data_IF_454508048978
#
_entry.id   IF_454508048978
#
_cell.length_a   1.000
_cell.length_b   1.000
_cell.length_c   1.000
_cell.angle_alpha   90.00
_cell.angle_beta   90.00
_cell.angle_gamma   90.00
#
_symmetry.space_group_name_H-M   'P 1'
#
loop_
_entity.id
_entity.type
_entity.pdbx_description
1 polymer ?
#
# COMPACT_ATOMS: atom_id res chain seq x y z
N UNK A 1 -5.89 18.17 8.17
CA UNK A 1 -6.88 16.63 7.85
C UNK A 1 -7.03 16.14 6.95
N UNK A 2 -6.41 14.57 6.82
CA UNK A 2 -7.17 13.82 5.39
C UNK A 2 -8.36 13.40 5.59
N UNK A 3 -9.12 14.30 4.72
CA UNK A 3 -10.57 13.74 3.92
C UNK A 3 -10.28 12.46 3.07
N UNK A 4 -10.95 11.29 3.70
CA UNK A 4 -10.44 9.85 2.90
C UNK A 4 -10.73 9.01 4.37
N UNK A 5 -11.70 7.65 3.45
CA UNK A 5 -11.27 6.29 4.51
C UNK A 5 -9.82 5.79 4.48
N UNK A 6 -9.42 5.25 5.02
CA UNK A 6 -7.93 4.61 5.43
C UNK A 6 -8.16 3.00 4.36
N UNK A 7 -6.99 3.74 3.47
CA UNK A 7 -6.74 2.24 2.21
C UNK A 7 -6.13 1.01 3.32
N UNK A 8 -7.14 -0.48 2.81
CA UNK A 8 -6.68 -1.64 3.49
C UNK A 8 -5.58 -2.06 2.80
N UNK A 9 -4.36 -2.64 2.87
CA UNK A 9 -3.46 -3.38 2.57
C UNK A 9 -4.09 -4.57 1.65
N UNK A 10 -3.78 -4.83 0.53
CA UNK A 10 -3.82 -6.01 -0.34
C UNK A 10 -3.00 -7.36 -0.88
N UNK A 11 -1.58 -6.62 -0.25
CA UNK A 11 -0.73 -7.41 -0.17
C UNK A 11 -0.44 -7.71 1.25
N UNK A 12 0.88 -8.57 1.57
CA UNK A 12 1.63 -9.08 2.77
C UNK A 12 2.96 -8.93 3.05
N UNK A 13 3.43 -9.31 4.24
CA UNK A 13 4.82 -8.75 4.12
C UNK A 13 5.43 -10.12 3.63
N UNK A 14 6.57 -9.62 3.24
CA UNK A 14 7.40 -10.29 2.34
C UNK A 14 7.11 -10.74 0.66
N UNK A 15 5.85 -10.30 0.54
CA UNK A 15 5.44 -9.77 -1.12
C UNK A 15 6.66 -8.88 -2.00
N UNK A 16 7.01 -9.27 -3.28
CA UNK A 16 7.47 -8.55 -4.21
C UNK A 16 6.12 -7.56 -5.07
N UNK A 17 6.99 -6.65 -4.89
CA UNK A 17 5.88 -5.44 -5.56
C UNK A 17 6.62 -4.82 -6.66
N UNK A 18 6.29 -4.23 -8.00
CA UNK A 18 6.52 -3.53 -8.52
C UNK A 18 6.32 -2.13 -8.37
N UNK A 19 7.08 -1.55 -9.20
CA UNK A 19 6.74 0.36 -9.36
C UNK A 19 5.23 0.20 -9.82
N UNK A 20 4.00 0.81 -9.05
CA UNK A 20 3.15 1.72 -9.72
C UNK A 20 2.24 0.23 -9.49
N UNK A 21 2.30 -0.78 -9.16
CA UNK A 21 1.64 -2.22 -8.37
C UNK A 21 0.72 -1.38 -7.50
N UNK A 22 -0.79 -1.74 -7.65
CA UNK A 22 -1.87 -1.54 -7.07
C UNK A 22 -1.15 -2.10 -5.23
N UNK A 23 -1.13 -1.55 -4.42
CA UNK A 23 -0.68 -2.59 -2.53
C UNK A 23 -1.85 -1.94 -1.36
N UNK A 24 -2.61 -1.01 -1.41
CA UNK A 24 -3.73 -0.92 -0.69
C UNK A 24 -5.13 -0.44 -1.65
N UNK A 25 -6.15 -0.85 -1.23
CA UNK A 25 -7.65 -0.38 -1.31
C UNK A 25 -8.30 0.64 -0.78
N UNK A 26 -9.27 0.78 -0.93
CA UNK A 26 -10.11 1.47 -0.55
C UNK A 26 -11.90 1.31 -0.71
N UNK A 27 -12.58 0.80 -0.52
CA UNK A 27 -13.76 0.08 -0.52
C UNK A 27 -14.60 1.14 -0.27
N UNK A 28 -14.86 1.47 0.35
CA UNK A 28 -15.96 2.48 1.03
C UNK A 28 -15.56 4.04 1.20
N UNK A 29 -16.55 5.05 1.18
CA UNK A 29 -15.83 6.68 0.78
C UNK A 29 -15.38 7.01 0.02
N UNK A 30 -14.88 8.37 0.21
CA UNK A 30 -14.24 8.69 -0.18
C UNK A 30 -12.72 8.33 0.02
N UNK A 31 -11.82 7.89 -0.74
CA UNK A 31 -10.31 8.27 -0.74
C UNK A 31 -9.40 7.82 -2.26
N UNK A 32 -7.74 7.09 -1.37
CA UNK A 32 -7.71 6.54 -2.56
C UNK A 32 -6.98 5.65 -2.66
N UNK A 33 -6.66 4.83 -4.07
CA UNK A 33 -5.71 3.17 -3.71
C UNK A 33 -4.22 3.90 -3.61
N UNK A 34 -3.56 3.24 -2.83
CA UNK A 34 -2.12 3.14 -2.50
C UNK A 34 -1.24 2.46 -3.79
N UNK A 35 -0.45 2.95 -4.44
CA UNK A 35 0.57 2.27 -5.24
C UNK A 35 1.96 2.46 -5.06
N UNK A 36 2.67 1.35 -5.17
CA UNK A 36 3.90 0.94 -4.94
C UNK A 36 4.93 1.94 -5.49
N UNK A 37 5.70 2.85 -4.67
CA UNK A 37 6.67 4.21 -5.09
C UNK A 37 7.79 3.60 -6.25
N UNK A 38 8.24 2.71 -5.44
CA UNK A 38 9.69 1.27 -5.90
C UNK A 38 9.09 -0.08 -6.24
N UNK A 39 9.90 -0.75 -6.99
CA UNK A 39 9.93 -1.99 -7.37
C UNK A 39 10.53 -2.25 -6.14
N UNK A 40 10.07 -3.85 -4.76
CA UNK A 40 10.61 -4.13 -3.95
C UNK A 40 10.03 -5.10 -3.23
N UNK A 41 10.85 -5.48 -2.04
CA UNK A 41 9.94 -6.30 -0.72
C UNK A 41 9.09 -5.35 0.24
N UNK A 42 7.71 -5.48 0.36
CA UNK A 42 6.98 -5.43 0.87
C UNK A 42 6.69 -5.78 2.82
N UNK A 43 6.72 -4.77 3.47
CA UNK A 43 6.43 -4.69 4.54
C UNK A 43 5.23 -4.41 5.19
N UNK A 44 4.13 -5.01 5.61
CA UNK A 44 3.34 -4.95 6.06
C UNK A 44 3.09 -4.13 7.59
N UNK A 45 2.81 -2.98 8.36
CA UNK A 45 2.53 -2.69 9.75
C UNK A 45 1.06 -2.23 9.99
N UNK A 46 0.33 -1.88 10.98
CA UNK A 46 -0.46 -1.52 11.32
C UNK A 46 -0.46 0.02 10.64
N UNK A 47 0.16 0.52 10.72
CA UNK A 47 -0.60 2.42 10.32
C UNK A 47 0.46 2.33 8.64
N UNK A 48 1.42 1.47 8.09
CA UNK A 48 1.88 1.96 6.91
C UNK A 48 2.48 1.04 6.53
N UNK A 49 2.96 1.08 5.32
CA UNK A 49 3.82 0.03 4.35
C UNK A 49 4.69 0.61 3.93
N UNK A 50 6.04 -0.23 4.21
CA UNK A 50 7.22 -0.15 3.80
C UNK A 50 7.56 -1.21 2.26
N UNK A 51 8.56 -0.03 1.75
CA UNK A 51 8.60 -0.98 0.40
C UNK A 51 10.60 -0.64 0.58
N UNK A 52 11.02 -2.23 0.52
CA UNK A 52 12.55 -2.34 0.40
C UNK A 52 13.12 -2.41 -0.73
N UNK A 53 13.92 -1.74 -2.06
CA UNK A 53 14.80 -1.94 -2.71
C UNK A 53 15.59 -3.06 -2.54
N UNK A 54 15.98 -3.94 -3.02
CA UNK A 54 16.81 -5.49 -3.01
C UNK A 54 18.11 -4.48 -3.18
#
# INVERSE_FOLDING_TARGET
MHIGAPATPIIKSGDHVDVGQKIATVDTGVGAHLHASISGTATVYDKYIEIRKQ
#
